data_IF_895168123092
#
_entry.id   IF_895168123092
#
_cell.length_a   1.000
_cell.length_b   1.000
_cell.length_c   1.000
_cell.angle_alpha   90.00
_cell.angle_beta   90.00
_cell.angle_gamma   90.00
#
_symmetry.space_group_name_H-M   'P 1'
#
loop_
_entity.id
_entity.type
_entity.pdbx_description
1 polymer ?
#
# COMPACT_ATOMS: atom_id res chain seq x y z
N UNK A 1 15.67 -2.00 3.08
CA UNK A 1 15.48 -2.39 1.66
C UNK A 1 14.51 -1.19 1.42
N UNK A 2 14.46 -0.29 0.43
CA UNK A 2 12.96 0.81 0.13
C UNK A 2 12.11 0.00 -1.00
N UNK A 3 10.79 -0.32 -1.14
CA UNK A 3 9.81 -0.06 -2.17
C UNK A 3 9.11 0.77 -2.16
N UNK A 4 9.05 1.18 -3.96
CA UNK A 4 7.37 2.10 -4.09
C UNK A 4 6.47 0.48 -4.06
N UNK A 5 5.29 1.16 -4.00
CA UNK A 5 4.30 -0.07 -3.42
C UNK A 5 2.81 0.80 -4.32
N UNK A 6 2.22 -0.15 -5.14
CA UNK A 6 0.77 0.79 -5.30
C UNK A 6 0.18 -0.69 -4.89
N UNK A 7 -0.92 0.26 -4.28
CA UNK A 7 -2.18 -0.65 -3.66
C UNK A 7 -3.61 -0.71 -3.82
N UNK A 8 -4.04 -1.47 -4.27
CA UNK A 8 -5.59 -1.52 -4.47
C UNK A 8 -6.69 -1.63 -3.41
N UNK A 9 -7.67 -0.64 -3.00
CA UNK A 9 -8.61 -0.34 -1.97
C UNK A 9 -9.19 -1.46 -2.48
N UNK A 10 -9.73 -1.93 -1.21
CA UNK A 10 -11.16 -3.23 -1.30
C UNK A 10 -12.18 -2.99 -1.60
N UNK A 11 -13.15 -3.37 -2.24
CA UNK A 11 -14.35 -2.57 -2.84
C UNK A 11 -15.22 -1.69 -1.82
N UNK A 12 -15.15 -2.67 -1.07
CA UNK A 12 -15.91 -2.12 0.42
C UNK A 12 -15.81 -0.85 0.91
N UNK A 13 -14.15 -0.50 0.53
CA UNK A 13 -14.26 0.79 1.28
C UNK A 13 -13.90 2.26 -0.05
N UNK A 14 -14.35 1.93 -1.05
CA UNK A 14 -14.28 3.09 -2.14
C UNK A 14 -15.82 3.29 -2.74
N UNK A 15 -15.90 4.17 -3.13
CA UNK A 15 -17.23 4.46 -3.83
C UNK A 15 -17.49 3.81 -5.20
N UNK A 16 -16.00 3.72 -6.05
CA UNK A 16 -16.08 3.09 -7.34
C UNK A 16 -15.48 1.83 -7.39
N UNK A 17 -16.10 0.77 -6.90
CA UNK A 17 -15.68 -0.66 -6.82
C UNK A 17 -14.27 -1.32 -6.83
N UNK A 18 -13.53 -0.73 -6.05
CA UNK A 18 -12.24 -0.76 -5.90
C UNK A 18 -11.51 -0.29 -7.15
N UNK A 19 -11.50 0.61 -7.72
CA UNK A 19 -10.76 1.58 -8.65
C UNK A 19 -9.76 2.77 -8.00
N UNK A 20 -9.82 2.84 -6.44
CA UNK A 20 -8.76 3.91 -5.95
C UNK A 20 -7.79 2.50 -5.95
N UNK A 21 -6.63 3.40 -5.80
CA UNK A 21 -5.45 3.08 -5.76
C UNK A 21 -5.15 4.37 -4.80
N UNK A 22 -3.61 3.43 -4.16
CA UNK A 22 -3.07 3.67 -2.90
C UNK A 22 -1.31 3.62 -4.07
N UNK A 23 -0.83 4.60 -3.95
CA UNK A 23 1.02 4.71 -4.07
C UNK A 23 1.66 5.46 -2.97
N UNK A 24 2.51 4.65 -2.51
CA UNK A 24 3.79 4.77 -1.09
C UNK A 24 4.50 4.10 -1.14
N UNK A 25 5.44 4.18 0.12
CA UNK A 25 7.08 3.43 0.31
C UNK A 25 6.69 2.79 1.10
N UNK A 26 7.33 1.23 0.86
CA UNK A 26 7.33 0.12 1.96
C UNK A 26 8.53 -0.52 2.31
N UNK A 27 8.53 -0.39 3.67
CA UNK A 27 10.34 -0.89 4.10
C UNK A 27 10.39 -1.73 4.55
N UNK A 28 11.73 -2.64 4.33
CA UNK A 28 11.71 -4.11 4.78
C UNK A 28 13.09 -4.94 4.13
N UNK A 29 13.29 -5.64 4.99
CA UNK A 29 14.57 -6.69 3.92
C UNK A 29 14.58 -7.28 3.06
N UNK A 30 13.25 -7.57 2.91
CA UNK A 30 12.35 -8.14 1.95
C UNK A 30 11.15 -7.83 0.97
N UNK A 31 10.73 -7.97 0.03
CA UNK A 31 9.79 -7.40 -0.70
C UNK A 31 8.84 -7.34 -0.31
N UNK A 32 8.24 -9.06 0.93
CA UNK A 32 7.29 -9.10 1.59
C UNK A 32 7.65 -8.30 2.45
N UNK A 33 8.19 -7.82 3.54
CA UNK A 33 8.33 -7.15 4.84
C UNK A 33 7.84 -5.71 4.59
N UNK A 34 8.23 -5.08 3.09
CA UNK A 34 7.54 -3.58 2.62
C UNK A 34 6.43 -3.78 2.22
N UNK A 35 6.02 -5.07 1.69
CA UNK A 35 4.36 -4.57 1.82
C UNK A 35 3.72 -4.70 2.89
N UNK A 36 4.12 -5.69 3.62
CA UNK A 36 3.61 -5.51 4.81
C UNK A 36 3.29 -4.24 5.58
N UNK A 37 4.58 -3.60 5.77
CA UNK A 37 4.68 -2.44 5.85
C UNK A 37 4.15 -1.12 4.91
N UNK A 38 3.83 -1.28 3.79
CA UNK A 38 2.99 -0.56 3.14
C UNK A 38 1.38 -0.83 3.60
N UNK A 39 1.18 -1.59 3.47
CA UNK A 39 -0.04 -2.21 4.12
C UNK A 39 -0.52 -1.65 5.65
N UNK A 40 0.74 -1.57 6.17
CA UNK A 40 0.17 -1.31 8.00
C UNK A 40 -0.01 0.66 7.96
N UNK A 41 0.09 1.16 7.32
CA UNK A 41 0.43 2.30 6.85
C UNK A 41 -1.29 2.76 6.61
N UNK A 42 -1.50 2.02 6.02
CA UNK A 42 -3.36 2.20 5.57
C UNK A 42 -4.09 1.72 6.47
N UNK A 43 -3.82 0.88 7.33
CA UNK A 43 -4.28 -0.12 8.66
C UNK A 43 -4.24 1.20 9.51
N UNK A 44 -5.13 1.99 9.93
CA UNK A 44 -5.09 2.86 10.67
C UNK A 44 -4.70 1.99 12.66
N UNK A 45 -3.82 1.94 13.37
CA UNK A 45 -3.51 1.25 14.76
C UNK A 45 -4.67 2.19 15.48
N UNK A 46 -5.36 3.31 15.55
CA UNK A 46 -6.21 3.98 16.42
C UNK A 46 -7.58 3.41 16.29
N UNK A 47 -7.79 3.24 15.14
CA UNK A 47 -9.44 2.29 14.84
C UNK A 47 -10.05 3.25 13.92
N UNK A 48 -9.66 4.50 13.65
CA UNK A 48 -10.63 5.00 12.17
C UNK A 48 -9.91 4.78 10.88
N UNK A 49 -9.42 4.01 10.63
CA UNK A 49 -9.47 3.42 9.20
C UNK A 49 -10.56 2.51 8.82
N UNK A 50 -10.74 3.03 7.34
CA UNK A 50 -12.10 2.07 7.06
C UNK A 50 -11.42 0.39 6.46
N UNK A 51 -10.17 0.59 6.12
CA UNK A 51 -9.55 -0.74 6.03
C UNK A 51 -9.16 -1.60 7.50
N UNK A 52 -9.87 -2.39 7.71
CA UNK A 52 -9.80 -3.61 9.28
C UNK A 52 -9.08 -4.93 8.82
N UNK A 53 -8.62 -5.04 7.64
CA UNK A 53 -7.66 -6.18 7.01
C UNK A 53 -6.36 -5.77 6.24
N UNK A 54 -5.25 -5.34 6.68
CA UNK A 54 -4.36 -5.18 5.65
C UNK A 54 -4.41 -6.01 4.93
N UNK A 55 -4.28 -7.62 4.35
CA UNK A 55 -4.60 -8.54 3.45
C UNK A 55 -5.86 -8.42 2.47
N UNK A 56 -7.25 -7.44 2.83
CA UNK A 56 -7.38 -7.26 1.65
C UNK A 56 -6.79 -5.63 0.81
N UNK A 57 -6.11 -4.91 1.03
CA UNK A 57 -5.32 -4.38 0.23
C UNK A 57 -4.44 -5.07 -1.18
N UNK A 58 -4.87 -5.21 -2.16
CA UNK A 58 -3.93 -6.08 -3.25
C UNK A 58 -3.25 -5.27 -3.52
N UNK A 59 -1.52 -5.90 -4.04
CA UNK A 59 -0.70 -5.45 -4.07
C UNK A 59 -1.00 -5.48 -6.38
N UNK A 60 -0.82 -4.51 -6.86
CA UNK A 60 -0.54 -4.44 -8.00
C UNK A 60 0.60 -4.17 -8.63
N UNK A 61 1.53 -3.34 -7.92
CA UNK A 61 3.10 -3.43 -8.42
C UNK A 61 4.02 -3.02 -7.30
N UNK A 62 5.00 -3.89 -7.36
CA UNK A 62 5.90 -3.17 -6.46
C UNK A 62 7.54 -3.16 -7.52
N UNK A 63 8.51 -1.95 -7.45
CA UNK A 63 9.47 -1.54 -8.11
C UNK A 63 10.55 -1.23 -6.62
N UNK A 64 11.44 -1.53 -6.54
CA UNK A 64 12.79 -1.03 -5.61
C UNK A 64 13.45 0.21 -5.75
N UNK A 65 13.35 0.86 -5.05
CA UNK A 65 13.65 1.97 -4.92
C UNK A 65 12.30 3.49 -4.55
N UNK A 66 12.38 4.52 -4.49
CA UNK A 66 11.55 5.46 -4.03
C UNK A 66 11.05 6.61 -5.40
N UNK A 67 9.76 6.42 -5.00
CA UNK A 67 9.20 6.63 -6.44
C UNK A 67 9.63 8.35 -6.58
N UNK A 68 9.89 8.84 -5.61
CA UNK A 68 10.07 10.47 -5.85
C UNK A 68 11.51 10.53 -6.32
N UNK A 69 12.02 9.50 -6.71
CA UNK A 69 13.83 10.02 -7.19
C UNK A 69 13.56 9.98 -8.75
N UNK A 70 12.17 9.91 -9.39
CA UNK A 70 12.24 9.88 -10.63
C UNK A 70 11.97 11.50 -11.12
N UNK A 71 13.08 12.18 -11.27
CA UNK A 71 12.86 13.53 -11.57
C UNK A 71 12.20 13.61 -12.94
N UNK A 72 11.05 14.18 -13.18
CA UNK A 72 10.80 14.43 -14.78
C UNK A 72 11.67 14.82 -15.81
#
# INVERSE_FOLDING_TARGET
MIYTVILLYPDYVTDNYGQDTWMGDGRGDTPEEALADARAQLCDPDGDSLIKAPEDLFCIAMIEGEHQDVRP
#
